data_IF_093229582493
#
_entry.id   IF_093229582493
#
_cell.length_a   1.000
_cell.length_b   1.000
_cell.length_c   1.000
_cell.angle_alpha   90.00
_cell.angle_beta   90.00
_cell.angle_gamma   90.00
#
_symmetry.space_group_name_H-M   'P 1'
#
loop_
_entity.id
_entity.type
_entity.pdbx_description
1 polymer ?
#
# COMPACT_ATOMS: atom_id res chain seq x y z
N UNK A 1 -11.96 -2.79 -28.35
CA UNK A 1 -12.00 -3.87 -26.63
C UNK A 1 -10.56 -3.76 -26.33
N UNK A 2 -10.05 -2.76 -25.74
CA UNK A 2 -8.53 -2.98 -25.70
C UNK A 2 -8.33 -2.74 -23.78
N UNK A 3 -9.46 -2.29 -23.10
CA UNK A 3 -9.08 -1.84 -21.70
C UNK A 3 -9.18 -2.93 -20.67
N UNK A 4 -9.28 -4.25 -20.97
CA UNK A 4 -9.48 -5.15 -20.14
C UNK A 4 -8.17 -5.63 -20.02
N UNK A 5 -7.11 -5.90 -20.57
CA UNK A 5 -5.57 -6.82 -20.52
C UNK A 5 -4.99 -5.50 -19.55
N UNK A 6 -4.85 -3.89 -19.97
CA UNK A 6 -3.87 -3.20 -19.38
C UNK A 6 -4.75 -3.30 -18.04
N UNK A 7 -5.89 -3.21 -17.43
CA UNK A 7 -6.85 -3.06 -15.89
C UNK A 7 -6.09 -4.65 -15.05
N UNK A 8 -5.94 -5.38 -16.07
CA UNK A 8 -5.54 -6.97 -15.34
C UNK A 8 -3.93 -7.00 -15.11
N UNK A 9 -2.94 -6.37 -15.64
CA UNK A 9 -1.66 -6.40 -15.69
C UNK A 9 -1.45 -4.76 -14.59
N UNK A 10 -2.27 -3.95 -14.56
CA UNK A 10 -2.00 -2.64 -13.38
C UNK A 10 -2.36 -3.40 -12.28
N UNK A 11 -3.44 -4.12 -12.07
CA UNK A 11 -3.95 -4.70 -10.59
C UNK A 11 -2.98 -5.68 -10.22
N UNK A 12 -2.32 -6.92 -11.23
CA UNK A 12 -1.43 -7.38 -10.71
C UNK A 12 -0.11 -6.62 -10.19
N UNK A 13 0.53 -5.36 -11.11
CA UNK A 13 1.45 -4.55 -10.57
C UNK A 13 1.33 -4.27 -9.21
N UNK A 14 0.11 -3.50 -8.69
CA UNK A 14 -0.51 -2.93 -7.44
C UNK A 14 -0.13 -4.00 -6.32
N UNK A 15 -1.24 -5.17 -6.45
CA UNK A 15 -0.45 -6.31 -5.47
C UNK A 15 0.22 -6.68 -5.15
N UNK A 16 1.50 -6.47 -5.91
CA UNK A 16 2.87 -7.34 -6.01
C UNK A 16 3.50 -6.10 -5.54
N UNK A 17 3.25 -5.28 -5.72
CA UNK A 17 3.76 -3.81 -5.06
C UNK A 17 3.71 -3.38 -3.60
N UNK A 18 2.43 -3.97 -3.27
CA UNK A 18 1.44 -3.89 -2.29
C UNK A 18 2.49 -4.99 -1.54
N UNK A 19 2.52 -6.04 -1.94
CA UNK A 19 3.64 -7.05 -1.07
C UNK A 19 4.71 -6.69 -1.04
N UNK A 20 5.46 -6.47 -1.65
CA UNK A 20 7.17 -6.48 -1.53
C UNK A 20 7.07 -4.92 -0.30
N UNK A 21 6.13 -3.68 -0.49
CA UNK A 21 6.08 -3.11 0.53
C UNK A 21 5.73 -3.38 2.00
N UNK A 22 5.19 -4.20 2.22
CA UNK A 22 4.99 -4.80 3.57
C UNK A 22 6.25 -4.98 3.95
N UNK A 23 6.97 -6.01 2.87
CA UNK A 23 8.28 -6.68 3.31
C UNK A 23 9.22 -5.33 3.60
N UNK A 24 8.85 -4.12 3.37
CA UNK A 24 10.41 -3.17 3.35
C UNK A 24 10.71 -2.46 2.39
N UNK A 25 10.74 -3.45 1.65
CA UNK A 25 11.88 -3.51 -0.15
C UNK A 25 11.60 -1.71 -0.25
N UNK A 26 12.47 -1.29 -0.73
CA UNK A 26 13.24 -0.13 -1.36
C UNK A 26 12.43 0.06 -2.43
N UNK A 27 10.98 1.69 -2.45
CA UNK A 27 10.34 1.91 -3.70
C UNK A 27 11.30 2.54 -5.05
N UNK A 28 12.19 2.69 -4.87
CA UNK A 28 13.57 2.92 -5.87
C UNK A 28 13.81 1.50 -6.69
N UNK A 29 14.22 0.50 -6.36
CA UNK A 29 14.30 -0.53 -6.44
C UNK A 29 13.63 -1.22 -7.20
N UNK A 30 12.49 -1.51 -6.58
CA UNK A 30 11.33 -2.00 -6.86
C UNK A 30 11.03 -1.25 -8.57
N UNK A 31 10.68 0.23 -8.30
CA UNK A 31 10.54 0.84 -9.82
C UNK A 31 11.07 0.49 -10.60
N UNK A 32 12.58 0.05 -10.22
CA UNK A 32 13.76 -0.75 -11.62
C UNK A 32 13.31 -2.24 -11.75
N UNK A 33 12.87 -2.61 -11.00
CA UNK A 33 12.68 -4.31 -11.24
C UNK A 33 10.92 -4.54 -12.02
N UNK A 34 10.02 -2.93 -11.97
CA UNK A 34 8.58 -3.26 -12.29
C UNK A 34 8.30 -2.25 -13.55
N UNK A 35 9.29 -1.62 -14.14
CA UNK A 35 9.54 -1.06 -15.25
C UNK A 35 9.64 -1.71 -16.57
N UNK A 36 10.67 -2.75 -16.59
CA UNK A 36 10.97 -3.55 -17.51
C UNK A 36 9.70 -5.18 -17.49
N UNK A 37 9.48 -5.77 -16.10
CA UNK A 37 8.38 -6.66 -15.60
C UNK A 37 7.20 -6.58 -16.01
N UNK A 38 6.38 -5.13 -15.73
CA UNK A 38 5.38 -4.86 -16.25
C UNK A 38 5.20 -4.37 -17.73
N UNK A 39 6.00 -4.07 -18.43
CA UNK A 39 5.93 -2.52 -19.37
C UNK A 39 4.92 -1.72 -18.77
N UNK A 40 5.33 -0.95 -17.71
CA UNK A 40 4.54 -0.07 -17.62
C UNK A 40 5.65 0.97 -17.69
N UNK A 41 5.03 2.17 -17.55
CA UNK A 41 5.71 4.12 -17.60
C UNK A 41 6.35 3.88 -16.10
N UNK A 42 7.86 5.11 -15.79
CA UNK A 42 7.92 5.48 -14.84
C UNK A 42 6.55 6.09 -14.13
N UNK A 43 5.73 7.16 -14.74
CA UNK A 43 4.49 8.03 -14.27
C UNK A 43 3.86 7.26 -13.94
N UNK A 44 3.17 5.88 -14.18
CA UNK A 44 2.11 5.30 -14.11
C UNK A 44 3.08 4.45 -12.77
N UNK A 45 3.93 4.06 -12.85
CA UNK A 45 4.69 3.59 -11.48
C UNK A 45 4.40 4.29 -10.03
N UNK A 46 4.62 5.98 -10.27
CA UNK A 46 4.92 6.62 -9.34
C UNK A 46 3.26 6.97 -9.12
N UNK A 47 2.23 6.97 -9.70
CA UNK A 47 1.37 7.53 -9.59
C UNK A 47 0.69 6.19 -8.57
N UNK A 48 0.92 5.06 -8.78
CA UNK A 48 0.15 3.60 -8.29
C UNK A 48 0.93 3.79 -6.74
N UNK A 49 2.60 3.95 -6.53
CA UNK A 49 2.66 4.11 -5.68
C UNK A 49 2.84 5.13 -4.50
N UNK A 50 2.67 6.21 -4.98
CA UNK A 50 1.81 7.33 -4.21
C UNK A 50 0.78 6.63 -3.60
N UNK A 51 -0.47 6.53 -4.65
CA UNK A 51 -1.60 6.22 -3.99
C UNK A 51 -1.53 4.71 -2.87
N UNK A 52 -0.75 4.11 -2.95
CA UNK A 52 -0.61 2.48 -2.37
C UNK A 52 0.28 3.24 -0.91
N UNK A 53 1.00 3.80 -0.79
CA UNK A 53 1.97 4.29 0.01
C UNK A 53 0.49 5.51 1.06
N UNK A 54 -0.03 5.87 0.61
CA UNK A 54 -1.23 6.89 0.95
C UNK A 54 -1.77 5.98 1.65
N UNK A 55 -2.55 5.12 0.89
CA UNK A 55 -3.99 3.63 1.77
C UNK A 55 -3.33 3.18 2.60
N UNK A 56 -1.80 2.88 2.91
CA UNK A 56 -0.97 1.77 3.97
C UNK A 56 -0.83 2.71 5.09
N UNK A 57 -0.41 4.60 5.02
CA UNK A 57 -0.63 5.24 6.16
C UNK A 57 -1.89 5.43 6.58
N UNK A 58 -2.91 5.89 5.91
CA UNK A 58 -4.13 5.40 6.38
C UNK A 58 -4.71 4.61 7.21
N UNK A 59 -4.37 3.19 6.63
CA UNK A 59 -4.50 2.29 7.82
C UNK A 59 -3.51 2.32 8.51
N UNK A 60 -2.46 1.98 8.70
CA UNK A 60 -1.79 2.07 9.84
C UNK A 60 -2.54 3.10 10.89
N UNK A 61 -2.49 4.20 10.19
CA UNK A 61 -2.95 5.65 11.05
C UNK A 61 -4.36 4.96 12.02
N UNK A 62 -5.22 4.48 11.36
CA UNK A 62 -6.56 3.94 11.97
C UNK A 62 -6.46 2.75 12.87
N UNK A 63 -5.46 2.02 12.16
CA UNK A 63 -5.05 0.64 13.40
C UNK A 63 -4.44 1.75 14.81
N UNK A 64 -3.49 2.50 14.84
CA UNK A 64 -3.09 3.07 15.59
C UNK A 64 -3.86 3.58 16.56
N UNK A 65 -4.87 4.45 16.19
CA UNK A 65 -5.75 5.31 16.84
C UNK A 65 -6.60 4.05 17.57
N UNK A 66 -7.14 2.94 16.59
CA UNK A 66 -8.08 1.74 17.37
C UNK A 66 -7.33 1.14 18.57
N UNK A 67 -6.09 0.98 18.65
CA UNK A 67 -5.14 0.48 20.16
C UNK A 67 -4.99 1.71 20.85
N UNK A 68 -4.98 2.80 20.63
CA UNK A 68 -5.26 3.58 21.70
C UNK A 68 -6.88 3.70 21.80
N UNK A 69 -7.98 3.81 21.37
CA UNK A 69 -9.14 3.51 22.17
C UNK A 69 -9.36 2.79 23.33
N UNK A 70 -8.72 1.38 22.70
CA UNK A 70 -8.79 0.04 23.43
C UNK A 70 -8.16 0.37 24.58
N UNK A 71 -7.18 0.44 24.31
CA UNK A 71 -6.14 0.79 25.77
C UNK A 71 -7.03 2.02 26.36
N UNK A 72 -7.58 3.27 26.53
CA UNK A 72 -8.39 3.90 27.52
C UNK A 72 -9.38 3.70 27.52
N UNK A 73 -9.95 2.54 27.03
CA UNK A 73 -11.45 1.97 27.98
C UNK A 73 -11.05 0.41 28.85
N UNK A 74 -10.12 0.27 28.71
CA UNK A 74 -9.31 -0.83 29.82
C UNK A 74 -9.36 -0.17 30.34
N UNK A 75 -8.35 1.29 30.79
CA UNK A 75 -8.04 2.04 32.18
C UNK A 75 -8.92 2.44 32.46
N UNK A 76 -10.52 3.09 31.88
CA UNK A 76 -11.61 3.72 32.10
C UNK A 76 -12.28 2.68 32.99
N UNK A 77 -12.68 0.78 32.83
CA UNK A 77 -12.76 0.21 33.52
C UNK A 77 -12.37 -0.14 34.82
N UNK A 78 -10.46 0.07 35.15
CA UNK A 78 -10.15 -0.51 36.13
C UNK A 78 -9.84 0.29 36.60
N UNK A 79 -10.35 1.48 36.65
CA UNK A 79 -10.74 3.15 37.30
C UNK A 79 -11.52 3.15 38.49
N UNK A 80 -12.93 2.68 38.22
CA UNK A 80 -14.04 2.42 38.55
C UNK A 80 -13.73 1.46 40.01
#
# INVERSE_FOLDING_TARGET
MFLFGYGCLVGKAERTLFAKLQGGENLAALKREFLPKFGITARQFNGMAAELVGKIASIKERQADSLKKRSKGEWLCFAR
#
